data_IF_989303803814
#
_entry.id   IF_989303803814
#
_cell.length_a   1.000
_cell.length_b   1.000
_cell.length_c   1.000
_cell.angle_alpha   90.00
_cell.angle_beta   90.00
_cell.angle_gamma   90.00
#
_symmetry.space_group_name_H-M   'P 1'
#
loop_
_entity.id
_entity.type
_entity.pdbx_description
1 polymer ?
#
# COMPACT_ATOMS: atom_id res chain seq x y z
N UNK A 1 -3.21 23.62 2.33
CA UNK A 1 -2.66 23.14 3.50
C UNK A 1 -2.30 21.85 3.99
N UNK A 2 -1.05 21.80 4.17
CA UNK A 2 -0.97 20.32 4.51
C UNK A 2 -1.26 19.90 6.19
N UNK A 3 -2.21 18.78 6.48
CA UNK A 3 -2.68 19.19 8.17
C UNK A 3 -1.26 18.58 8.94
N UNK A 4 -1.97 19.34 9.98
CA UNK A 4 -0.75 19.40 10.81
C UNK A 4 -0.76 17.79 11.85
N UNK A 5 -1.78 16.97 11.60
CA UNK A 5 -1.50 15.80 12.97
C UNK A 5 -1.86 14.58 12.17
N UNK A 6 -1.60 13.40 12.60
CA UNK A 6 -2.29 12.37 12.42
C UNK A 6 -3.74 11.82 12.43
N UNK A 7 -4.66 11.79 11.38
CA UNK A 7 -6.21 11.39 11.78
C UNK A 7 -5.92 9.58 12.36
N UNK A 8 -6.86 9.89 13.58
CA UNK A 8 -7.56 8.45 13.90
C UNK A 8 -8.02 7.65 12.24
N UNK A 9 -7.26 6.27 12.40
CA UNK A 9 -8.13 5.48 11.24
C UNK A 9 -9.65 5.60 11.07
N UNK A 10 -10.15 5.65 10.22
CA UNK A 10 -11.78 5.54 9.92
C UNK A 10 -12.27 4.52 8.78
N UNK A 11 -12.86 3.56 9.51
CA UNK A 11 -13.17 2.18 8.46
C UNK A 11 -13.97 2.70 7.25
N UNK A 12 -13.73 2.46 6.07
CA UNK A 12 -14.49 2.55 4.70
C UNK A 12 -15.38 1.68 4.51
N UNK A 13 -17.00 1.94 4.10
CA UNK A 13 -17.53 1.19 3.82
C UNK A 13 -17.30 0.02 2.12
N UNK A 14 -17.51 -0.98 2.66
CA UNK A 14 -17.21 -1.98 2.02
C UNK A 14 -18.82 -3.17 1.01
N UNK A 15 -19.63 -2.13 1.52
CA UNK A 15 -20.70 -2.92 1.00
C UNK A 15 -21.07 -4.00 -0.28
N UNK A 16 -20.34 -3.98 -0.64
CA UNK A 16 -20.18 -4.91 -2.27
C UNK A 16 -19.40 -6.41 -1.73
N UNK A 17 -18.60 -6.33 -0.69
CA UNK A 17 -17.15 -7.37 -0.41
C UNK A 17 -17.25 -7.58 0.96
N UNK A 18 -17.86 -8.58 2.16
CA UNK A 18 -17.65 -8.27 3.44
C UNK A 18 -16.52 -9.32 3.64
N UNK A 19 -15.89 -9.93 2.86
CA UNK A 19 -14.54 -10.15 2.91
C UNK A 19 -13.58 -9.45 3.83
N UNK A 20 -13.60 -8.25 2.75
CA UNK A 20 -12.37 -6.82 3.51
C UNK A 20 -13.09 -5.93 3.90
N UNK A 21 -12.43 -5.58 5.18
CA UNK A 21 -12.50 -4.33 5.83
C UNK A 21 -11.46 -3.19 5.23
N UNK A 22 -11.88 -1.89 5.31
CA UNK A 22 -10.81 -1.03 4.89
C UNK A 22 -10.68 0.14 5.53
N UNK A 23 -9.58 1.14 6.03
CA UNK A 23 -9.37 1.92 6.48
C UNK A 23 -8.33 2.86 5.82
N UNK A 24 -9.00 4.43 5.82
CA UNK A 24 -8.13 5.32 5.33
C UNK A 24 -7.61 6.32 6.62
N UNK A 25 -6.62 6.66 6.59
CA UNK A 25 -5.53 7.59 7.38
C UNK A 25 -5.19 8.40 6.58
N UNK A 26 -5.55 9.99 7.00
CA UNK A 26 -3.87 10.90 7.18
C UNK A 26 -3.18 10.99 7.79
N UNK A 27 -2.23 10.91 7.52
CA UNK A 27 -0.50 11.39 7.82
C UNK A 27 -0.69 13.07 7.86
N UNK A 28 0.43 13.56 8.65
CA UNK A 28 0.96 14.79 8.34
C UNK A 28 1.57 15.44 6.89
N UNK A 29 1.91 13.65 5.82
CA UNK A 29 2.24 13.75 4.78
C UNK A 29 1.49 13.54 3.80
N UNK A 30 0.76 12.73 3.55
CA UNK A 30 -0.14 11.78 2.98
C UNK A 30 -0.96 11.05 3.21
N UNK A 31 -1.70 10.33 2.24
CA UNK A 31 -3.13 9.45 2.95
C UNK A 31 -2.71 7.91 2.92
N UNK A 32 -3.30 7.35 3.57
CA UNK A 32 -2.84 5.70 3.57
C UNK A 32 -4.16 4.92 3.49
N UNK A 33 -4.09 3.98 2.69
CA UNK A 33 -5.23 3.10 2.29
C UNK A 33 -4.91 1.74 3.06
N UNK A 34 -5.69 0.91 3.79
CA UNK A 34 -5.29 -0.26 4.51
C UNK A 34 -6.25 -0.88 4.19
N UNK A 35 -6.04 -2.37 4.04
CA UNK A 35 -7.10 -3.36 3.67
C UNK A 35 -6.84 -4.71 4.70
N UNK A 36 -7.85 -5.04 5.16
CA UNK A 36 -7.58 -6.54 5.99
C UNK A 36 -8.96 -7.64 5.97
N UNK A 37 -8.42 -8.32 6.15
CA UNK A 37 -9.29 -9.64 6.14
C UNK A 37 -9.15 -10.25 7.33
N UNK A 38 -9.98 -10.79 8.10
CA UNK A 38 -10.34 -11.68 9.37
C UNK A 38 -10.40 -13.48 8.80
N UNK A 39 -9.62 -14.61 9.66
CA UNK A 39 -9.23 -15.72 9.16
C UNK A 39 -10.68 -16.12 9.00
N UNK A 40 -11.56 -16.85 7.73
CA UNK A 40 -12.58 -17.33 7.87
C UNK A 40 -11.99 -18.13 7.02
N UNK A 41 -11.77 -18.62 5.89
CA UNK A 41 -11.61 -19.96 4.84
C UNK A 41 -9.54 -19.78 4.65
N UNK A 42 -9.33 -18.80 5.01
CA UNK A 42 -7.94 -18.08 4.60
C UNK A 42 -6.98 -17.95 5.62
N UNK A 43 -5.77 -17.80 6.00
CA UNK A 43 -5.12 -17.23 6.91
C UNK A 43 -5.17 -15.74 6.69
N UNK A 44 -5.63 -15.42 8.25
CA UNK A 44 -5.57 -13.59 8.18
C UNK A 44 -4.37 -12.72 7.16
N UNK A 45 -5.34 -12.00 6.72
CA UNK A 45 -4.72 -11.13 5.50
C UNK A 45 -4.52 -9.29 5.99
N UNK A 46 -3.15 -8.78 5.72
CA UNK A 46 -3.06 -7.37 6.14
C UNK A 46 -2.95 -7.08 5.10
N UNK A 47 -3.03 -5.76 4.40
CA UNK A 47 -2.33 -4.97 3.00
C UNK A 47 -2.31 -3.35 3.66
N UNK A 48 -1.46 -3.17 2.61
CA UNK A 48 -1.27 -1.61 2.59
C UNK A 48 -1.40 -1.57 1.20
N UNK A 49 -2.42 -0.45 0.60
CA UNK A 49 -3.31 -0.40 -0.87
C UNK A 49 -2.25 0.52 -1.11
N UNK A 50 -1.72 1.57 -0.98
CA UNK A 50 -0.96 2.38 -1.11
C UNK A 50 -1.14 3.92 -0.40
N UNK A 51 -0.33 5.05 -0.45
CA UNK A 51 0.11 6.44 -0.25
C UNK A 51 -0.41 7.06 -1.11
N UNK A 52 -1.04 8.29 -0.42
CA UNK A 52 -1.60 8.93 -1.60
C UNK A 52 -1.61 10.62 -1.22
N UNK A 53 -1.03 11.47 -2.16
CA UNK A 53 -1.32 12.78 -1.94
C UNK A 53 -2.40 13.42 -1.67
N UNK A 54 -4.00 12.36 -2.37
CA UNK A 54 -5.18 13.17 -2.02
C UNK A 54 -5.94 12.09 -1.41
N UNK A 55 -7.11 12.52 -1.22
CA UNK A 55 -8.55 11.39 -0.62
C UNK A 55 -9.29 10.70 -1.34
N UNK A 56 -8.90 11.30 -3.21
CA UNK A 56 -10.08 11.12 -4.24
C UNK A 56 -9.38 9.59 -4.58
N UNK A 57 -7.97 9.95 -4.70
CA UNK A 57 -7.41 8.55 -5.24
C UNK A 57 -7.61 7.35 -3.91
N UNK A 58 -7.52 7.31 -2.94
CA UNK A 58 -8.28 6.38 -2.40
C UNK A 58 -9.19 5.44 -2.68
N UNK A 59 -9.82 6.19 -3.24
CA UNK A 59 -11.30 5.64 -3.65
C UNK A 59 -11.23 4.52 -4.72
N UNK A 60 -10.47 5.19 -5.96
CA UNK A 60 -10.36 4.85 -7.01
C UNK A 60 -9.15 3.34 -6.83
N UNK A 61 -8.36 3.78 -5.79
CA UNK A 61 -7.37 1.90 -5.65
C UNK A 61 -8.27 1.30 -4.69
N UNK A 62 -9.09 1.60 -3.94
CA UNK A 62 -10.58 0.94 -3.11
C UNK A 62 -11.15 -0.07 -4.17
N UNK A 63 -11.63 0.71 -5.33
CA UNK A 63 -12.28 0.09 -6.37
C UNK A 63 -11.71 -0.76 -7.26
N UNK A 64 -10.34 -0.53 -7.34
CA UNK A 64 -9.83 -1.45 -8.51
C UNK A 64 -8.81 -2.54 -7.73
N UNK A 65 -8.97 -2.50 -6.27
CA UNK A 65 -8.80 -3.48 -5.35
C UNK A 65 -9.93 -4.64 -5.18
N UNK A 66 -10.52 -4.30 -4.88
CA UNK A 66 -12.20 -5.09 -5.39
C UNK A 66 -12.32 -5.68 -6.41
N UNK A 67 -12.29 -5.22 -8.24
CA UNK A 67 -12.35 -5.33 -8.92
C UNK A 67 -11.24 -6.50 -9.65
N UNK A 68 -9.80 -6.46 -9.26
CA UNK A 68 -9.19 -6.82 -9.62
C UNK A 68 -7.86 -6.94 -8.77
N UNK A 69 -8.36 -7.69 -7.52
CA UNK A 69 -6.88 -7.84 -6.79
C UNK A 69 -6.05 -8.48 -6.93
N UNK A 70 -5.60 -9.39 -7.71
CA UNK A 70 -4.42 -10.16 -7.86
C UNK A 70 -3.31 -8.72 -8.76
N UNK A 71 -3.82 -7.41 -9.19
CA UNK A 71 -3.58 -7.02 -10.29
C UNK A 71 -3.19 -5.27 -9.92
N UNK A 72 -3.49 -5.39 -8.76
CA UNK A 72 -3.91 -4.28 -7.96
C UNK A 72 -2.17 -4.07 -7.00
N UNK A 73 -1.75 -3.12 -6.68
CA UNK A 73 -0.50 -2.92 -6.16
C UNK A 73 -0.77 -2.91 -5.03
N UNK A 74 -0.14 -3.87 -4.11
CA UNK A 74 -0.16 -4.08 -2.71
C UNK A 74 1.30 -4.48 -1.91
N UNK A 75 1.13 -3.82 -0.71
CA UNK A 75 2.60 -4.34 0.42
C UNK A 75 1.62 -5.77 1.40
N UNK A 76 2.26 -6.72 1.89
CA UNK A 76 1.52 -7.33 2.55
C UNK A 76 2.15 -6.61 3.73
N UNK A 77 1.48 -6.82 4.73
CA UNK A 77 1.55 -5.94 5.95
C UNK A 77 1.82 -7.46 6.97
N UNK A 78 2.28 -7.17 8.28
CA UNK A 78 1.42 -8.16 9.73
C UNK A 78 0.48 -8.00 10.25
N UNK A 79 -0.48 -8.51 10.25
CA UNK A 79 -2.11 -8.72 10.44
C UNK A 79 -1.85 -8.54 11.81
N UNK A 80 -1.03 -8.67 12.69
CA UNK A 80 -1.40 -8.47 13.84
C UNK A 80 -0.55 -7.17 14.52
N UNK A 81 0.18 -6.42 13.69
CA UNK A 81 0.93 -5.02 13.88
C UNK A 81 -0.29 -4.42 13.43
N UNK A 82 -0.91 -4.56 12.15
CA UNK A 82 -2.18 -3.89 11.91
C UNK A 82 -3.03 -4.04 13.05
N UNK A 83 -3.57 -4.96 13.50
CA UNK A 83 -4.89 -4.56 14.34
C UNK A 83 -4.69 -4.11 15.70
N UNK A 84 -2.86 -4.63 15.65
CA UNK A 84 -2.58 -3.70 17.29
C UNK A 84 -2.71 -2.42 17.45
N UNK A 85 -2.06 -1.78 15.73
CA UNK A 85 -2.27 -0.52 15.73
C UNK A 85 -4.02 0.33 15.58
N UNK A 86 -4.94 -0.29 14.90
CA UNK A 86 -5.95 -0.22 14.99
C UNK A 86 -6.74 -0.14 16.28
N UNK A 87 -6.21 -0.11 17.38
CA UNK A 87 -6.88 -0.52 18.89
C UNK A 87 -5.77 0.56 19.26
N UNK A 88 -4.44 0.84 19.23
CA UNK A 88 -4.00 1.92 19.86
C UNK A 88 -3.83 2.98 18.98
N UNK A 89 -4.59 3.56 17.88
CA UNK A 89 -3.80 4.67 16.72
C UNK A 89 -3.49 5.63 17.21
N UNK A 90 -3.23 6.02 18.98
CA UNK A 90 -2.90 7.64 19.43
C UNK A 90 -1.20 7.04 20.05
N UNK A 91 -1.21 5.84 20.41
CA UNK A 91 -0.27 5.37 20.74
C UNK A 91 1.01 4.41 20.26
N UNK A 92 0.47 4.18 19.09
CA UNK A 92 1.18 3.17 18.18
C UNK A 92 0.89 4.14 16.73
N UNK A 93 2.74 4.28 15.89
CA UNK A 93 2.60 4.24 14.81
C UNK A 93 1.94 3.69 13.38
N UNK A 94 1.25 4.58 12.37
CA UNK A 94 0.68 3.65 11.49
C UNK A 94 1.77 2.57 10.93
N UNK A 95 1.64 1.74 10.02
CA UNK A 95 2.43 1.17 9.48
C UNK A 95 2.36 1.74 8.13
N UNK A 96 4.16 2.07 8.03
CA UNK A 96 4.10 3.11 6.41
C UNK A 96 4.25 2.03 5.22
N UNK A 97 4.27 2.71 4.13
CA UNK A 97 4.88 2.23 2.61
C UNK A 97 5.87 1.92 2.79
N UNK A 98 5.93 0.61 3.21
CA UNK A 98 7.45 0.13 2.96
C UNK A 98 7.23 -1.60 3.41
N UNK A 99 8.63 -2.42 2.51
CA UNK A 99 8.30 -3.69 2.43
C UNK A 99 8.67 -4.12 1.05
N UNK A 100 8.09 -5.27 0.59
CA UNK A 100 8.18 -6.01 -0.76
C UNK A 100 7.08 -6.17 -1.78
N UNK A 101 6.49 -5.97 -2.67
CA UNK A 101 5.61 -5.81 -3.40
C UNK A 101 5.99 -7.13 -4.24
N UNK A 102 5.22 -8.53 -4.62
CA UNK A 102 5.68 -9.33 -5.33
C UNK A 102 6.96 -10.48 -4.62
N UNK A 103 8.04 -10.79 -5.83
CA UNK A 103 8.82 -12.00 -5.00
C UNK A 103 10.49 -11.05 -5.29
N UNK A 104 11.18 -11.82 -4.56
CA UNK A 104 12.55 -11.24 -4.88
C UNK A 104 13.37 -11.70 -6.10
N UNK A 105 12.63 -12.42 -7.00
CA UNK A 105 13.05 -12.52 -8.39
C UNK A 105 12.26 -11.77 -9.64
N UNK A 106 10.96 -11.35 -9.06
CA UNK A 106 10.28 -10.45 -9.68
C UNK A 106 9.22 -9.35 -8.81
N UNK A 107 9.58 -8.12 -8.63
CA UNK A 107 8.89 -7.53 -7.86
C UNK A 107 9.34 -5.98 -7.56
N UNK A 108 8.51 -5.82 -6.44
CA UNK A 108 9.39 -3.89 -6.04
C UNK A 108 9.90 -4.34 -4.39
N UNK A 109 10.76 -3.81 -4.17
CA UNK A 109 11.26 -3.39 -2.71
C UNK A 109 11.34 -2.33 -2.51
N UNK A 110 10.46 -1.41 -1.69
CA UNK A 110 10.40 -0.08 -0.93
C UNK A 110 11.13 0.36 0.57
N UNK A 111 12.55 0.88 0.57
CA UNK A 111 13.30 0.75 1.24
C UNK A 111 13.28 2.25 2.10
N UNK A 112 12.61 2.50 3.71
CA UNK A 112 12.78 3.77 4.04
C UNK A 112 14.10 4.28 4.05
N UNK A 113 14.33 5.60 3.83
CA UNK A 113 15.62 6.22 3.98
C UNK A 113 15.41 7.10 5.38
N UNK A 114 16.68 7.00 5.78
CA UNK A 114 17.10 8.08 7.23
C UNK A 114 16.93 9.16 7.14
N UNK A 115 16.78 9.96 6.13
CA UNK A 115 16.28 11.16 5.86
C UNK A 115 14.76 11.10 5.42
N UNK A 116 13.74 11.85 6.05
CA UNK A 116 12.48 11.88 6.75
C UNK A 116 11.34 11.66 5.44
N UNK A 117 10.61 10.50 5.60
CA UNK A 117 9.23 10.42 4.64
C UNK A 117 9.83 10.08 3.37
N UNK A 118 11.21 9.78 3.15
CA UNK A 118 11.19 9.52 1.60
C UNK A 118 11.60 7.69 1.62
N UNK A 119 11.25 7.32 0.90
CA UNK A 119 11.44 6.24 0.62
C UNK A 119 12.27 5.55 -0.84
N UNK A 120 13.27 4.68 -0.99
CA UNK A 120 13.72 4.40 -1.95
C UNK A 120 13.06 2.92 -2.41
N UNK A 121 13.20 3.38 -3.64
CA UNK A 121 12.39 2.44 -4.81
C UNK A 121 13.40 1.37 -5.54
N UNK A 122 13.21 -0.12 -5.39
CA UNK A 122 14.23 -0.77 -6.09
C UNK A 122 12.95 -2.08 -7.27
N UNK A 123 13.45 -2.36 -8.19
CA UNK A 123 12.69 -3.17 -8.78
C UNK A 123 13.67 -4.35 -9.25
N UNK A 124 13.08 -5.62 -8.91
CA UNK A 124 13.53 -6.65 -9.45
C UNK A 124 12.78 -7.50 -10.67
N UNK A 125 13.87 -7.86 -11.29
CA UNK A 125 13.39 -9.01 -12.58
C UNK A 125 14.20 -9.78 -13.55
N UNK A 126 14.15 -11.07 -13.27
CA UNK A 126 15.07 -12.02 -13.81
C UNK A 126 16.69 -11.49 -13.52
N UNK A 127 16.49 -11.94 -12.22
CA UNK A 127 18.10 -11.63 -11.21
C UNK A 127 18.93 -10.83 -11.70
N UNK A 128 18.06 -9.47 -11.91
CA UNK A 128 18.61 -7.54 -11.93
C UNK A 128 17.71 -7.29 -11.02
N UNK A 129 18.41 -5.73 -9.85
CA UNK A 129 18.12 -5.03 -9.63
C UNK A 129 18.15 -3.99 -10.07
N UNK A 130 17.26 -3.43 -10.26
CA UNK A 130 17.20 -1.50 -11.28
C UNK A 130 16.54 -0.68 -9.95
N UNK A 131 17.59 0.46 -9.76
CA UNK A 131 17.02 1.31 -8.72
C UNK A 131 16.61 2.32 -9.45
N UNK A 132 15.44 2.33 -9.23
CA UNK A 132 13.86 3.20 -9.60
C UNK A 132 14.50 5.00 -9.35
N UNK A 133 15.01 4.68 -7.87
CA UNK A 133 14.89 6.19 -7.21
C UNK A 133 14.70 6.42 -6.01
N UNK A 134 14.52 7.59 -5.63
CA UNK A 134 14.28 8.28 -4.05
C UNK A 134 12.87 8.76 -4.09
N UNK A 135 11.69 8.73 -3.30
CA UNK A 135 10.87 9.44 -3.37
C UNK A 135 9.84 9.34 -2.17
N UNK A 136 8.94 10.77 -2.26
CA UNK A 136 8.26 10.76 -1.10
C UNK A 136 7.22 9.11 -0.95
N UNK A 137 6.75 8.99 -0.42
CA UNK A 137 5.70 7.70 -0.13
C UNK A 137 4.60 7.25 -0.97
N UNK A 138 3.95 9.03 -1.51
CA UNK A 138 3.06 8.93 -2.55
C UNK A 138 3.39 8.90 -4.31
N UNK A 139 4.36 9.63 -4.13
CA UNK A 139 5.51 9.58 -5.76
C UNK A 139 5.72 8.00 -5.75
N UNK A 140 6.72 7.15 -4.81
CA UNK A 140 6.85 5.47 -4.63
C UNK A 140 5.78 4.91 -5.22
N UNK A 141 4.36 5.31 -4.76
CA UNK A 141 3.39 4.11 -5.09
C UNK A 141 2.89 4.95 -6.22
N UNK A 142 2.70 5.69 -6.81
CA UNK A 142 2.53 6.47 -7.94
C UNK A 142 3.49 5.72 -9.20
N UNK A 143 4.27 6.16 -8.39
CA UNK A 143 6.04 5.45 -9.94
C UNK A 143 5.96 3.55 -10.07
N UNK A 144 5.18 2.78 -8.82
CA UNK A 144 5.01 1.42 -8.76
C UNK A 144 4.19 1.30 -9.58
N UNK A 145 2.60 1.96 -9.38
CA UNK A 145 1.70 1.44 -10.16
C UNK A 145 2.17 1.54 -11.81
N UNK A 146 2.41 2.68 -11.98
CA UNK A 146 2.26 3.26 -13.20
C UNK A 146 3.34 2.25 -14.11
N UNK A 147 4.45 2.34 -13.51
CA UNK A 147 5.89 0.97 -13.66
C UNK A 147 5.09 -0.65 -14.38
N UNK A 148 4.34 -1.16 -13.02
CA UNK A 148 3.91 -2.32 -13.02
C UNK A 148 2.80 -2.43 -14.07
N UNK A 149 2.03 -1.30 -14.44
CA UNK A 149 0.96 -1.36 -15.77
C UNK A 149 1.27 -1.33 -16.98
N UNK A 150 2.17 -0.71 -16.72
CA UNK A 150 3.17 -0.61 -18.41
C UNK A 150 3.86 -1.60 -18.93
N UNK A 151 4.33 -2.25 -17.54
CA UNK A 151 5.00 -3.73 -17.63
C UNK A 151 3.78 -4.95 -17.89
N UNK A 152 2.59 -4.89 -17.18
CA UNK A 152 1.85 -5.77 -17.57
C UNK A 152 0.67 -5.34 -18.47
N UNK A 153 0.96 -4.39 -19.50
CA UNK A 153 0.19 -4.52 -20.85
C UNK A 153 1.26 -4.93 -21.86
N UNK A 154 2.35 -4.89 -21.79
CA UNK A 154 3.44 -5.46 -22.59
C UNK A 154 3.54 -7.07 -22.20
N UNK A 155 3.25 -7.54 -21.48
CA UNK A 155 3.40 -9.03 -21.77
C UNK A 155 1.70 -9.54 -21.84
N UNK A 156 0.70 -8.34 -22.19
CA UNK A 156 -0.50 -9.14 -23.20
C UNK A 156 -0.08 -10.48 -24.12
N UNK A 157 1.08 -10.61 -24.45
CA UNK A 157 1.44 -11.83 -25.12
C UNK A 157 1.93 -12.95 -24.58
N UNK A 158 0.90 -14.04 -24.11
CA UNK A 158 1.43 -15.15 -23.48
C UNK A 158 1.10 -16.10 -24.78
#
# INVERSE_FOLDING_TARGET
>A
MAPTSLSIPEPLDSRENPDWQFWRVQTPHCWYLYASRAATDSPPQALHLGAFSDPGSLAAQQVRFLENPATTVQLPLDPEALHAWLEQPQQLTPPPFHGQLGSAWSGYGVRPLEQKHQVEVIYAADLRHEWMGVFTEPEAFAAIEQHYDRRRSRCLIC
#
